data_IF_801910092071
#
_entry.id   IF_801910092071
#
_cell.length_a   1.000
_cell.length_b   1.000
_cell.length_c   1.000
_cell.angle_alpha   90.00
_cell.angle_beta   90.00
_cell.angle_gamma   90.00
#
_symmetry.space_group_name_H-M   'P 1'
#
loop_
_entity.id
_entity.type
_entity.pdbx_description
1 polymer ?
#
# COMPACT_ATOMS: atom_id res chain seq x y z
N UNK A 1 0.33 33.14 40.16
CA UNK A 1 1.09 32.72 40.17
C UNK A 1 0.92 31.14 39.64
N UNK A 2 -0.24 31.02 40.56
CA UNK A 2 -0.76 29.53 40.33
C UNK A 2 -1.50 29.23 38.89
N UNK A 3 -2.32 30.00 38.36
CA UNK A 3 -2.87 29.98 37.29
C UNK A 3 -1.99 29.95 36.04
N UNK A 4 -1.18 30.76 36.24
CA UNK A 4 -0.16 30.32 35.10
C UNK A 4 0.50 29.18 34.78
N UNK A 5 0.73 28.76 36.48
CA UNK A 5 1.21 27.17 36.42
C UNK A 5 0.27 25.91 35.68
N UNK A 6 -0.81 26.23 36.15
CA UNK A 6 -2.39 25.37 35.78
C UNK A 6 -2.36 25.72 34.34
N UNK A 7 -2.42 26.57 33.37
CA UNK A 7 -2.12 26.75 32.07
C UNK A 7 -1.00 25.79 31.24
N UNK A 8 0.24 26.14 31.77
CA UNK A 8 1.19 25.28 31.33
C UNK A 8 1.05 23.63 30.92
N UNK A 9 0.77 23.70 32.83
CA UNK A 9 0.52 21.77 32.67
C UNK A 9 -0.60 21.37 31.67
N UNK A 10 -1.41 22.19 31.71
CA UNK A 10 -2.76 21.81 30.77
C UNK A 10 -2.17 22.01 29.09
N UNK A 11 -1.43 23.10 29.03
CA UNK A 11 -0.57 22.99 27.59
C UNK A 11 0.45 21.34 27.27
N UNK A 12 0.89 20.97 28.50
CA UNK A 12 2.03 20.13 28.15
C UNK A 12 1.04 18.48 28.07
N UNK A 13 -0.24 18.93 28.42
CA UNK A 13 -1.22 17.96 28.44
C UNK A 13 -2.18 17.67 26.98
N UNK A 14 -1.54 17.83 26.06
CA UNK A 14 -2.35 18.17 24.55
C UNK A 14 -1.68 16.82 24.41
N UNK A 15 -2.29 15.58 24.84
CA UNK A 15 -2.05 14.22 24.51
C UNK A 15 -2.18 13.88 23.00
N UNK A 16 -1.76 13.69 21.93
CA UNK A 16 -2.07 13.45 20.24
C UNK A 16 -3.49 12.17 20.80
N UNK A 17 -4.33 12.98 19.34
CA UNK A 17 -5.41 12.61 19.26
C UNK A 17 -5.56 11.37 18.70
N UNK A 18 -6.46 10.39 19.08
CA UNK A 18 -6.63 9.55 18.58
C UNK A 18 -6.31 9.31 16.85
N UNK A 19 -7.37 10.13 16.30
CA UNK A 19 -7.09 10.26 14.68
C UNK A 19 -5.30 10.24 14.44
N UNK A 20 -4.59 11.04 15.47
CA UNK A 20 -3.10 11.17 14.64
C UNK A 20 -2.18 9.84 15.48
N UNK A 21 -2.95 8.90 16.60
CA UNK A 21 -1.84 8.18 16.43
C UNK A 21 -2.25 6.84 15.94
N UNK A 22 -3.73 6.69 14.84
CA UNK A 22 -3.84 5.86 14.08
C UNK A 22 -2.68 6.16 12.69
N UNK A 23 -2.81 7.68 11.92
CA UNK A 23 -2.04 7.70 11.09
C UNK A 23 -0.65 7.65 11.58
N UNK A 24 -0.07 7.70 12.46
CA UNK A 24 1.40 7.04 12.86
C UNK A 24 1.47 5.82 13.07
N UNK A 25 0.80 4.84 13.40
CA UNK A 25 0.37 3.70 13.22
C UNK A 25 0.30 3.26 11.70
N UNK A 26 -0.30 3.70 10.84
CA UNK A 26 -0.51 3.61 9.66
C UNK A 26 1.00 4.28 8.59
N UNK A 27 1.78 4.93 9.19
CA UNK A 27 2.50 5.73 8.69
C UNK A 27 3.83 4.50 8.96
N UNK A 28 4.15 4.04 10.08
CA UNK A 28 5.09 2.83 10.74
C UNK A 28 5.04 1.95 9.89
N UNK A 29 3.67 1.10 10.00
CA UNK A 29 3.41 0.15 9.27
C UNK A 29 3.44 0.19 7.79
N UNK A 30 3.58 0.79 7.11
CA UNK A 30 3.48 1.13 5.87
C UNK A 30 5.24 0.97 5.67
N UNK A 31 6.29 1.79 6.52
CA UNK A 31 7.43 1.56 6.65
C UNK A 31 8.21 0.89 6.81
N UNK A 32 7.64 -0.46 7.87
CA UNK A 32 7.85 -1.52 8.38
C UNK A 32 7.26 -2.60 6.86
N UNK A 33 6.49 -2.04 6.30
CA UNK A 33 6.07 -3.38 4.50
C UNK A 33 6.75 -3.15 3.63
N UNK A 34 7.73 -2.05 3.30
CA UNK A 34 9.01 -1.85 2.75
C UNK A 34 10.51 -2.12 3.22
N UNK A 35 10.08 -2.36 4.75
CA UNK A 35 11.44 -2.52 5.42
C UNK A 35 11.57 -3.96 4.95
N UNK A 36 10.65 -4.84 5.10
CA UNK A 36 10.47 -6.07 5.04
C UNK A 36 10.06 -6.95 3.62
N UNK A 37 9.66 -5.87 2.71
CA UNK A 37 10.10 -6.38 1.40
C UNK A 37 11.25 -6.01 0.63
N UNK A 38 12.02 -4.92 0.89
CA UNK A 38 13.56 -4.58 1.46
C UNK A 38 14.46 -5.80 1.87
N UNK A 39 14.19 -6.34 2.59
CA UNK A 39 14.67 -7.80 3.77
C UNK A 39 14.80 -8.96 2.72
N UNK A 40 13.14 -8.88 1.92
CA UNK A 40 12.97 -10.20 1.72
C UNK A 40 14.35 -10.48 0.02
N UNK A 41 14.57 -9.54 -0.38
CA UNK A 41 15.26 -9.55 -1.65
C UNK A 41 16.71 -10.05 -0.96
N UNK A 42 17.13 -10.03 0.44
CA UNK A 42 18.47 -10.08 0.77
C UNK A 42 18.63 -11.60 1.66
N UNK A 43 17.45 -12.02 2.11
CA UNK A 43 16.88 -13.03 2.70
C UNK A 43 16.44 -14.26 1.68
N UNK A 44 16.49 -14.17 0.65
CA UNK A 44 15.63 -14.97 -0.46
C UNK A 44 15.92 -14.53 -1.93
N UNK A 45 17.39 -14.53 -2.18
CA UNK A 45 18.26 -14.23 -3.65
C UNK A 45 18.08 -14.77 -4.76
N UNK A 46 17.23 -16.39 -4.46
CA UNK A 46 16.79 -17.18 -5.13
C UNK A 46 15.64 -16.36 -5.62
N UNK A 47 15.14 -15.46 -5.47
CA UNK A 47 13.74 -15.43 -6.69
C UNK A 47 14.39 -14.25 -7.64
N UNK A 48 14.63 -14.54 -8.51
CA UNK A 48 15.04 -12.97 -9.57
C UNK A 48 14.05 -11.95 -9.71
N UNK A 49 14.58 -10.76 -8.82
CA UNK A 49 13.28 -9.62 -8.79
C UNK A 49 13.06 -9.49 -10.03
N UNK A 50 13.47 -9.58 -11.11
CA UNK A 50 13.43 -9.09 -12.33
C UNK A 50 11.50 -8.94 -13.30
N UNK A 51 11.29 -10.88 -12.89
CA UNK A 51 9.99 -11.27 -12.94
C UNK A 51 9.30 -12.23 -12.11
N UNK A 52 10.06 -12.78 -11.22
CA UNK A 52 9.59 -13.53 -9.79
C UNK A 52 8.58 -12.08 -9.15
N UNK A 53 7.35 -12.60 -8.96
CA UNK A 53 6.56 -11.66 -8.47
C UNK A 53 6.57 -11.92 -6.62
N UNK A 54 6.37 -10.39 -6.02
CA UNK A 54 6.58 -10.50 -4.67
C UNK A 54 5.99 -12.57 -3.51
N UNK A 55 5.18 -12.25 -4.19
CA UNK A 55 4.02 -13.09 -3.76
C UNK A 55 4.64 -14.97 -4.05
N UNK A 56 5.82 -14.95 -5.10
CA UNK A 56 6.63 -16.10 -5.10
C UNK A 56 7.93 -16.51 -3.64
N UNK A 57 8.00 -15.52 -2.78
CA UNK A 57 8.93 -15.44 -1.78
C UNK A 57 7.97 -16.66 -0.63
N UNK A 58 6.67 -16.87 -0.56
CA UNK A 58 5.93 -17.79 -0.23
C UNK A 58 6.90 -19.14 0.01
N UNK A 59 7.36 -19.48 -1.42
CA UNK A 59 8.09 -20.79 -1.68
C UNK A 59 9.22 -20.85 -0.86
N UNK A 60 9.73 -19.78 -0.49
CA UNK A 60 10.78 -19.71 0.06
C UNK A 60 11.09 -19.99 1.51
N UNK A 61 12.12 -20.39 2.11
CA UNK A 61 12.46 -20.41 3.71
C UNK A 61 12.07 -19.42 4.48
N UNK A 62 12.06 -17.86 4.21
CA UNK A 62 11.39 -16.71 4.87
C UNK A 62 9.85 -16.14 3.98
N UNK A 63 9.25 -17.31 3.84
CA UNK A 63 8.22 -17.02 3.51
C UNK A 63 6.95 -16.54 4.92
N UNK A 64 7.47 -16.62 5.79
CA UNK A 64 6.78 -15.88 6.90
C UNK A 64 7.29 -14.35 6.66
N UNK A 65 8.26 -14.18 6.63
CA UNK A 65 8.67 -12.38 6.65
C UNK A 65 8.01 -11.92 5.52
N UNK A 66 7.46 -12.52 4.67
CA UNK A 66 6.35 -12.24 3.42
C UNK A 66 4.83 -11.95 3.87
N UNK A 67 4.43 -12.79 5.20
CA UNK A 67 3.61 -13.08 5.82
C UNK A 67 3.16 -11.72 6.71
N UNK A 68 4.33 -11.48 7.02
CA UNK A 68 4.32 -9.94 7.85
C UNK A 68 4.47 -8.80 7.27
N UNK A 69 5.10 -8.77 6.10
CA UNK A 69 5.07 -7.56 5.04
C UNK A 69 3.73 -7.60 4.90
N UNK A 70 2.88 -8.02 4.33
CA UNK A 70 1.11 -8.00 4.40
C UNK A 70 0.21 -8.00 5.15
N UNK A 71 0.77 -8.73 6.37
CA UNK A 71 -0.04 -8.06 7.63
C UNK A 71 0.13 -6.40 7.82
N UNK A 72 1.57 -6.03 8.10
CA UNK A 72 1.93 -4.63 8.02
C UNK A 72 1.06 -3.66 7.06
N UNK A 73 1.31 -4.43 5.86
CA UNK A 73 0.63 -3.61 4.62
C UNK A 73 -1.41 -3.51 5.34
N UNK A 74 -2.10 -4.49 5.48
CA UNK A 74 -3.22 -4.62 5.81
C UNK A 74 -3.43 -3.53 7.11
N UNK A 75 -2.78 -3.75 8.11
CA UNK A 75 -2.79 -2.40 9.52
C UNK A 75 -2.19 -1.16 8.68
N UNK A 76 -1.13 -0.91 7.69
CA UNK A 76 -1.42 0.38 7.56
C UNK A 76 -2.78 0.83 6.95
N UNK A 77 -3.44 0.70 5.89
CA UNK A 77 -4.39 0.56 5.06
C UNK A 77 -5.61 0.84 5.78
N UNK A 78 -5.84 -0.07 7.29
CA UNK A 78 -6.67 0.02 8.06
C UNK A 78 -6.62 1.05 8.82
N UNK A 79 -5.53 1.31 9.52
CA UNK A 79 -5.20 2.14 10.21
C UNK A 79 -5.17 3.53 9.81
N UNK A 80 -5.32 4.02 8.47
CA UNK A 80 -5.47 5.13 7.48
C UNK A 80 -6.43 5.10 7.34
N UNK A 81 -7.66 4.32 7.09
CA UNK A 81 -8.85 4.79 7.01
C UNK A 81 -9.65 5.43 8.39
N UNK A 82 -8.96 4.19 9.19
CA UNK A 82 -9.67 5.01 10.64
C UNK A 82 -9.25 6.61 11.26
N UNK A 83 -7.44 6.77 10.10
CA UNK A 83 -7.58 8.42 10.80
C UNK A 83 -7.81 9.23 9.81
N UNK A 84 -8.26 9.07 8.77
CA UNK A 84 -9.29 9.86 8.46
C UNK A 84 -10.62 10.16 7.75
N UNK A 85 -11.47 8.87 8.81
CA UNK A 85 -12.51 8.82 8.37
C UNK A 85 -13.06 10.22 8.31
N UNK A 86 -12.90 10.75 9.88
CA UNK A 86 -13.83 12.28 9.75
C UNK A 86 -13.69 13.36 8.62
N UNK A 87 -12.46 13.27 8.62
CA UNK A 87 -11.86 14.37 7.45
C UNK A 87 -12.68 13.71 6.14
N UNK A 88 -12.89 12.91 5.57
CA UNK A 88 -13.45 12.35 4.66
C UNK A 88 -14.93 12.73 4.41
N UNK A 89 -15.86 13.79 3.83
CA UNK A 89 -16.69 14.33 4.30
C UNK A 89 -17.86 14.03 2.76
N UNK A 90 -17.11 13.67 1.43
CA UNK A 90 -17.87 13.45 0.42
C UNK A 90 -18.30 12.20 0.23
N UNK A 91 -19.50 11.92 -0.32
CA UNK A 91 -19.87 11.02 -0.81
C UNK A 91 -18.54 9.49 -1.85
N UNK A 92 -18.14 10.22 -2.47
CA UNK A 92 -16.81 9.64 -3.49
C UNK A 92 -15.85 9.41 -2.61
N UNK A 93 -15.07 10.56 -1.77
CA UNK A 93 -14.38 9.87 -0.35
C UNK A 93 -14.79 8.75 -0.02
N UNK A 94 -16.02 8.18 0.95
CA UNK A 94 -16.78 7.46 1.58
C UNK A 94 -16.81 6.36 0.43
N UNK A 95 -16.98 6.38 -0.07
CA UNK A 95 -16.69 5.63 -1.24
C UNK A 95 -14.98 4.54 -1.43
N UNK A 96 -14.36 6.36 -1.38
CA UNK A 96 -12.80 5.62 -1.75
C UNK A 96 -12.53 5.00 -0.32
N UNK A 97 -13.21 5.26 1.43
CA UNK A 97 -13.15 4.54 2.11
C UNK A 97 -13.18 3.23 1.99
N UNK A 98 -14.50 3.01 2.06
CA UNK A 98 -14.72 1.64 1.45
C UNK A 98 -13.80 0.50 0.71
N UNK A 99 -13.01 1.23 -0.31
CA UNK A 99 -12.22 0.59 -0.92
C UNK A 99 -10.49 0.74 -0.19
N UNK A 100 -10.10 1.46 0.15
CA UNK A 100 -9.24 1.35 1.25
C UNK A 100 -9.06 -0.05 2.41
N UNK A 101 -10.37 -0.15 3.04
CA UNK A 101 -10.80 -1.46 3.66
C UNK A 101 -10.76 -2.39 3.07
N UNK A 102 -11.03 -2.29 1.95
CA UNK A 102 -11.56 -3.50 1.14
C UNK A 102 -9.78 -4.04 0.58
N UNK A 103 -9.44 -2.70 0.09
CA UNK A 103 -7.49 -3.65 0.20
C UNK A 103 -6.74 -3.99 1.51
N UNK A 104 -6.84 -3.26 2.49
CA UNK A 104 -6.45 -4.07 3.55
C UNK A 104 -7.00 -5.22 3.82
N UNK A 105 -8.28 -5.81 3.25
CA UNK A 105 -8.99 -6.80 3.36
C UNK A 105 -7.89 -8.12 2.58
N UNK A 106 -7.92 -7.79 0.96
CA UNK A 106 -7.24 -8.06 0.35
C UNK A 106 -5.64 -8.02 0.73
N UNK A 107 -4.70 -7.63 1.32
CA UNK A 107 -3.94 -7.68 1.65
C UNK A 107 -3.57 -8.37 3.25
N UNK A 108 -4.37 -8.46 3.96
CA UNK A 108 -4.57 -9.56 4.93
C UNK A 108 -4.94 -10.46 4.81
N UNK A 109 -5.27 -11.60 3.58
CA UNK A 109 -5.83 -12.46 3.10
C UNK A 109 -4.63 -12.93 2.51
N UNK A 110 -3.97 -11.97 1.58
CA UNK A 110 -2.62 -12.43 1.08
C UNK A 110 -1.36 -12.48 2.55
N UNK A 111 -1.74 -12.01 4.02
CA UNK A 111 -0.63 -12.53 4.39
C UNK A 111 -0.86 -13.93 5.30
N UNK A 112 -2.38 -14.71 4.53
CA UNK A 112 -2.43 -15.78 5.44
C UNK A 112 -2.64 -16.62 4.17
N UNK A 113 -2.69 -16.15 3.32
CA UNK A 113 -3.40 -17.06 2.00
C UNK A 113 -2.07 -17.29 1.00
N UNK A 114 -1.35 -18.13 0.47
CA UNK A 114 0.20 -17.91 0.34
C UNK A 114 -0.43 -18.38 -1.38
N UNK A 115 0.97 -18.21 -2.09
CA UNK A 115 0.32 -18.26 -3.51
C UNK A 115 -0.02 -19.59 -4.14
N UNK A 116 -0.31 -20.73 -3.31
CA UNK A 116 -0.54 -22.33 -3.55
C UNK A 116 -1.78 -22.13 -2.98
N UNK A 117 -2.08 -21.22 -2.40
CA UNK A 117 -3.84 -21.48 -1.71
C UNK A 117 -4.58 -20.97 -3.21
N UNK A 118 -5.96 -21.71 -2.92
CA UNK A 118 -6.60 -21.40 -4.11
C UNK A 118 -7.62 -19.31 -4.00
N UNK A 119 -7.66 -18.76 -2.78
CA UNK A 119 -8.22 -17.82 -2.21
C UNK A 119 -6.89 -16.98 -2.80
N UNK A 120 -5.40 -17.12 -2.76
CA UNK A 120 -4.42 -16.13 -3.37
C UNK A 120 -5.02 -15.34 -4.67
N UNK A 121 -5.51 -15.77 -5.40
CA UNK A 121 -5.62 -14.36 -6.92
C UNK A 121 -6.56 -13.70 -6.63
N UNK A 122 -8.22 -13.91 -5.84
CA UNK A 122 -8.95 -13.60 -5.47
C UNK A 122 -8.27 -11.96 -4.29
N UNK A 123 -7.32 -12.57 -3.49
CA UNK A 123 -6.54 -11.50 -2.50
C UNK A 123 -6.17 -10.78 -2.94
N UNK A 124 -5.13 -10.60 -4.15
CA UNK A 124 -4.07 -10.11 -5.04
C UNK A 124 -5.25 -9.03 -5.71
N UNK A 125 -6.46 -9.69 -6.47
CA UNK A 125 -7.57 -8.65 -7.37
C UNK A 125 -8.25 -7.70 -6.01
N UNK A 126 -8.62 -8.31 -5.03
CA UNK A 126 -8.65 -7.31 -4.15
C UNK A 126 -7.79 -6.50 -3.68
N UNK A 127 -6.23 -6.17 -3.26
CA UNK A 127 -5.58 -5.57 -2.50
C UNK A 127 -5.34 -4.57 -3.85
N UNK A 128 -4.82 -5.26 -4.86
CA UNK A 128 -4.29 -4.54 -5.90
C UNK A 128 -5.56 -3.61 -6.75
N UNK A 129 -6.58 -4.11 -6.95
CA UNK A 129 -7.89 -3.25 -7.68
C UNK A 129 -8.08 -2.42 -6.94
N UNK A 130 -8.45 -2.52 -5.81
CA UNK A 130 -9.44 -1.80 -4.47
C UNK A 130 -8.46 -0.49 -4.57
N UNK A 131 -6.82 -0.43 -3.94
CA UNK A 131 -6.27 0.70 -3.39
C UNK A 131 -5.98 1.83 -4.78
N UNK A 132 -5.99 1.37 -5.99
CA UNK A 132 -5.88 2.95 -6.71
C UNK A 132 -7.15 3.51 -6.75
N UNK A 133 -8.24 2.86 -6.49
CA UNK A 133 -9.70 3.59 -6.70
C UNK A 133 -9.65 4.29 -5.19
N UNK A 134 -9.46 3.57 -4.12
CA UNK A 134 -9.67 4.57 -2.71
C UNK A 134 -8.58 5.78 -2.64
N UNK A 135 -7.31 5.43 -3.78
CA UNK A 135 -6.26 6.68 -3.05
C UNK A 135 -6.90 7.94 -4.37
N UNK A 136 -7.59 7.81 -5.02
CA UNK A 136 -7.82 8.78 -6.24
C UNK A 136 -9.12 9.58 -5.76
N UNK A 137 -10.18 8.46 -5.48
CA UNK A 137 -11.59 9.01 -4.51
C UNK A 137 -11.36 9.94 -3.35
N UNK A 138 -10.18 9.12 -2.21
CA UNK A 138 -10.39 9.96 -0.99
C UNK A 138 -9.29 11.67 -1.45
N UNK A 139 -8.38 11.49 -2.43
CA UNK A 139 -6.93 12.30 -2.56
C UNK A 139 -8.24 13.97 -2.70
N UNK A 140 -9.33 13.02 -4.07
CA UNK A 140 -10.03 14.28 -4.66
C UNK A 140 -11.00 15.10 -3.76
N UNK A 141 -11.82 13.32 -2.61
CA UNK A 141 -12.36 14.32 -1.36
C UNK A 141 -11.18 14.87 -0.18
N UNK A 142 -10.12 14.72 -0.15
CA UNK A 142 -9.37 15.38 1.28
C UNK A 142 -8.62 16.79 0.42
N UNK A 143 -8.25 16.90 -1.19
CA UNK A 143 -7.55 18.40 -1.29
C UNK A 143 -8.96 19.21 -1.81
N UNK A 144 -10.39 18.96 -1.61
CA UNK A 144 -11.57 19.66 -1.65
C UNK A 144 -11.85 20.03 -0.32
N UNK A 145 -10.77 19.87 0.74
CA UNK A 145 -11.08 20.05 2.17
C UNK A 145 -10.14 21.37 2.17
N UNK A 146 -10.35 22.89 2.89
CA UNK A 146 -9.43 23.64 2.96
C UNK A 146 -8.73 23.04 4.04
N UNK A 147 -8.34 22.51 4.46
CA UNK A 147 -7.54 21.70 5.71
C UNK A 147 -6.62 21.29 4.83
N UNK A 148 -6.86 20.27 3.55
CA UNK A 148 -5.90 19.17 3.30
C UNK A 148 -5.25 20.36 1.70
N UNK A 149 -5.85 21.31 1.43
CA UNK A 149 -5.49 22.20 0.35
C UNK A 149 -3.91 22.47 0.05
N UNK A 150 -3.26 22.42 0.78
CA UNK A 150 -1.82 22.68 0.88
C UNK A 150 -1.23 21.88 0.15
N UNK A 151 -1.63 20.78 0.64
CA UNK A 151 -1.34 18.80 -0.11
C UNK A 151 -1.55 18.60 -0.56
N UNK A 152 -3.31 18.94 -1.94
CA UNK A 152 -3.81 18.50 -2.72
C UNK A 152 -2.78 18.27 -4.20
N UNK A 153 -1.97 18.74 -4.11
CA UNK A 153 -0.76 18.45 -5.72
C UNK A 153 -0.12 17.23 -5.06
N UNK A 154 0.41 17.06 -3.58
CA UNK A 154 1.09 15.37 -3.65
C UNK A 154 -0.02 14.08 -3.22
N UNK A 155 -1.32 14.95 -2.85
CA UNK A 155 -2.59 14.04 -2.35
C UNK A 155 -2.85 13.20 -4.02
N UNK A 156 -2.78 14.00 -5.14
CA UNK A 156 -2.98 13.56 -6.47
C UNK A 156 -2.02 13.18 -6.98
N UNK A 157 -0.92 13.87 -7.29
CA UNK A 157 -0.01 12.95 -7.74
C UNK A 157 0.60 11.69 -7.57
N UNK A 158 0.82 11.19 -5.85
CA UNK A 158 0.84 9.85 -5.18
C UNK A 158 -0.66 8.60 -5.89
N UNK A 159 -1.73 9.74 -5.82
CA UNK A 159 -3.07 8.82 -6.35
C UNK A 159 -2.47 8.24 -7.04
N UNK A 160 -2.16 9.37 -8.33
CA UNK A 160 -2.12 8.66 -10.13
C UNK A 160 -0.63 7.72 -10.19
N UNK A 161 0.19 7.83 -9.48
CA UNK A 161 1.03 7.26 -9.52
C UNK A 161 0.74 5.50 -9.22
N UNK A 162 -0.32 5.58 -8.08
CA UNK A 162 -0.86 3.99 -7.90
C UNK A 162 -1.59 3.18 -9.25
N UNK A 163 -2.02 4.30 -10.15
CA UNK A 163 -2.94 3.92 -11.87
C UNK A 163 -1.68 3.61 -12.76
N UNK A 164 -0.53 4.31 -12.74
CA UNK A 164 0.26 4.41 -13.47
C UNK A 164 1.20 3.14 -12.95
N UNK A 165 1.35 2.59 -11.46
CA UNK A 165 2.10 1.50 -11.36
C UNK A 165 1.64 0.18 -11.68
N UNK A 166 0.06 0.64 -11.66
CA UNK A 166 -1.05 -0.64 -12.18
C UNK A 166 -1.23 -1.25 -13.83
N UNK A 167 -1.02 0.10 -14.22
CA UNK A 167 -1.20 -0.04 -16.22
C UNK A 167 0.49 -0.36 -16.30
N UNK A 168 0.97 -0.38 -15.86
CA UNK A 168 2.88 -0.95 -15.76
C UNK A 168 3.01 -1.98 -15.39
N UNK A 169 2.60 -2.72 -14.61
CA UNK A 169 2.49 -3.98 -14.56
C UNK A 169 1.52 -4.83 -15.19
N UNK A 170 0.26 -4.55 -15.78
CA UNK A 170 -0.57 -4.91 -16.79
C UNK A 170 0.83 -5.49 -17.98
N UNK A 171 0.82 -3.76 -18.63
CA UNK A 171 1.93 -3.79 -19.46
C UNK A 171 2.77 -5.21 -19.72
N UNK A 172 3.97 -5.01 -18.50
CA UNK A 172 5.02 -5.91 -18.33
C UNK A 172 4.37 -7.44 -18.62
N UNK A 173 3.66 -7.27 -17.74
CA UNK A 173 2.63 -8.89 -17.64
C UNK A 173 2.35 -9.46 -19.02
N UNK A 174 1.63 -8.25 -19.56
CA UNK A 174 1.18 -8.70 -21.29
C UNK A 174 2.34 -9.19 -22.39
N UNK A 175 3.45 -8.51 -22.14
CA UNK A 175 4.81 -8.34 -22.56
C UNK A 175 5.88 -9.34 -22.10
N UNK A 176 5.67 -10.04 -20.97
CA UNK A 176 6.50 -11.37 -20.61
C UNK A 176 5.44 -12.82 -21.34
N UNK A 177 3.99 -12.63 -21.30
CA UNK A 177 3.29 -13.42 -21.97
C UNK A 177 3.64 -13.76 -23.68
N UNK A 178 3.69 -12.47 -24.25
CA UNK A 178 3.79 -12.08 -26.00
C UNK A 178 5.06 -13.15 -26.08
N UNK A 179 6.42 -12.33 -25.50
CA UNK A 179 7.70 -12.91 -25.54
C UNK A 179 8.23 -14.37 -25.23
N UNK A 180 7.13 -14.76 -24.70
CA UNK A 180 7.11 -15.98 -23.86
C UNK A 180 6.78 -17.34 -24.97
N UNK A 181 5.50 -16.89 -25.11
CA UNK A 181 4.92 -17.55 -25.76
C UNK A 181 5.33 -17.46 -27.25
N UNK A 182 6.15 -16.57 -27.97
CA UNK A 182 7.06 -16.29 -29.37
C UNK A 182 7.97 -17.07 -28.74
N UNK A 183 9.05 -17.16 -28.05
CA UNK A 183 9.57 -18.17 -28.11
C UNK A 183 9.69 -19.47 -28.14
N UNK A 184 8.45 -19.72 -28.47
CA UNK A 184 7.81 -21.23 -27.93
C UNK A 184 7.86 -21.70 -26.67
N UNK A 185 7.56 -21.01 -25.07
CA UNK A 185 7.16 -21.12 -23.73
C UNK A 185 6.07 -21.27 -24.06
N UNK A 186 5.66 -22.44 -23.17
CA UNK A 186 4.28 -22.65 -22.62
C UNK A 186 4.19 -22.82 -21.64
N UNK A 187 3.07 -21.93 -21.22
CA UNK A 187 2.42 -21.56 -19.81
C UNK A 187 2.46 -22.38 -18.55
N UNK A 188 3.67 -23.01 -18.46
CA UNK A 188 3.34 -24.00 -17.51
C UNK A 188 3.72 -23.60 -16.10
N UNK A 189 3.33 -24.20 -14.68
CA UNK A 189 3.41 -23.84 -13.35
C UNK A 189 4.52 -23.59 -12.98
N UNK A 190 5.96 -23.88 -13.85
CA UNK A 190 6.95 -24.56 -13.74
C UNK A 190 8.33 -23.88 -14.45
N UNK A 191 8.32 -22.74 -14.50
CA UNK A 191 9.33 -21.81 -15.50
C UNK A 191 10.51 -21.65 -14.39
N UNK A 192 12.01 -22.18 -14.95
CA UNK A 192 12.93 -22.16 -14.07
C UNK A 192 13.88 -20.92 -14.28
N UNK A 193 13.54 -21.03 -15.84
CA UNK A 193 14.68 -20.00 -16.98
C UNK A 193 13.70 -19.55 -17.94
N UNK A 194 13.95 -18.38 -18.38
CA UNK A 194 13.17 -17.81 -19.90
C UNK A 194 14.62 -18.21 -20.90
N UNK A 195 13.83 -18.79 -22.12
CA UNK A 195 14.31 -18.65 -23.62
C UNK A 195 15.29 -17.16 -23.62
N UNK A 196 16.06 -17.55 -24.56
CA UNK A 196 16.92 -15.93 -24.93
C UNK A 196 15.70 -15.02 -25.98
N UNK A 197 15.30 -13.72 -25.62
CA UNK A 197 14.91 -12.83 -26.34
C UNK A 197 13.38 -12.72 -25.49
N UNK A 198 12.83 -13.19 -24.48
CA UNK A 198 11.78 -13.09 -23.57
C UNK A 198 11.93 -11.76 -22.78
N UNK A 199 11.35 -10.90 -22.42
CA UNK A 199 11.21 -9.49 -21.84
C UNK A 199 10.61 -9.80 -20.79
N UNK A 200 10.90 -10.35 -19.52
CA UNK A 200 11.25 -10.20 -18.13
C UNK A 200 11.18 -9.10 -17.33
N UNK A 201 10.06 -8.38 -17.04
CA UNK A 201 9.99 -7.27 -15.93
C UNK A 201 9.22 -7.00 -14.99
N UNK A 202 8.00 -7.92 -15.21
CA UNK A 202 6.74 -7.87 -14.33
C UNK A 202 7.09 -8.33 -12.89
N UNK A 203 8.38 -8.73 -12.35
CA UNK A 203 8.49 -9.02 -11.17
C UNK A 203 9.52 -7.26 -10.55
N UNK A 204 10.16 -6.48 -11.20
CA UNK A 204 10.14 -5.34 -10.75
C UNK A 204 8.63 -3.88 -10.61
N UNK A 205 8.16 -4.93 -11.89
CA UNK A 205 6.62 -3.72 -12.07
C UNK A 205 5.76 -3.97 -10.55
N UNK A 206 5.80 -5.20 -10.27
CA UNK A 206 4.73 -5.59 -8.89
C UNK A 206 5.70 -5.09 -7.59
N UNK A 207 7.11 -4.46 -7.49
CA UNK A 207 7.70 -3.75 -6.50
C UNK A 207 7.50 -2.58 -6.91
N UNK A 208 7.53 -1.99 -7.30
CA UNK A 208 7.32 -0.63 -7.72
C UNK A 208 5.72 -0.43 -7.36
N UNK A 209 4.79 -1.23 -8.01
CA UNK A 209 3.48 -1.31 -7.22
C UNK A 209 3.40 -1.31 -5.78
N UNK A 210 3.82 -2.28 -5.10
CA UNK A 210 3.63 -2.13 -3.69
C UNK A 210 4.92 -0.71 -3.04
N UNK A 211 5.60 -0.43 -3.39
CA UNK A 211 6.36 1.12 -3.11
C UNK A 211 5.63 2.13 -3.36
N UNK A 212 4.67 2.28 -4.11
CA UNK A 212 4.38 3.16 -4.88
C UNK A 212 2.58 3.79 -4.14
N UNK A 213 1.87 2.44 -3.72
CA UNK A 213 1.15 1.75 -3.31
C UNK A 213 1.33 2.55 -1.71
N UNK A 214 2.17 1.80 -0.99
CA UNK A 214 2.69 2.57 0.00
C UNK A 214 2.99 3.97 0.71
N UNK A 215 3.39 4.56 -0.71
CA UNK A 215 3.95 6.04 -0.86
C UNK A 215 2.84 6.81 -0.84
N UNK A 216 1.73 6.48 -1.21
CA UNK A 216 0.26 7.10 -1.10
C UNK A 216 -0.06 6.89 0.27
N UNK A 217 -0.27 5.57 0.67
CA UNK A 217 -0.89 5.53 2.08
C UNK A 217 0.15 6.19 3.47
N UNK A 218 1.54 6.13 3.36
CA UNK A 218 2.07 7.00 3.99
C UNK A 218 1.90 8.91 4.10
N UNK A 219 1.92 8.81 2.48
CA UNK A 219 1.91 10.39 2.57
C UNK A 219 0.54 10.55 3.18
N UNK A 220 -0.63 10.40 3.26
CA UNK A 220 -1.98 10.61 3.72
C UNK A 220 -1.78 10.37 4.85
N UNK A 221 -1.10 9.44 6.00
CA UNK A 221 -1.19 8.76 6.56
C UNK A 221 -0.19 10.25 7.59
N UNK A 222 0.82 10.46 6.88
CA UNK A 222 1.81 11.66 7.77
C UNK A 222 0.94 12.71 7.82
N UNK A 223 0.21 12.91 6.36
CA UNK A 223 -0.56 14.49 6.97
C UNK A 223 -1.54 14.66 7.97
N UNK A 224 -2.28 13.33 8.01
CA UNK A 224 -3.37 13.17 9.16
C UNK A 224 -2.45 12.97 10.38
N UNK A 225 -1.26 12.27 10.69
CA UNK A 225 -0.74 12.24 12.16
C UNK A 225 -0.08 13.41 12.23
N UNK A 226 -0.21 14.98 11.10
CA UNK A 226 0.43 16.16 12.03
C UNK A 226 -0.57 17.16 11.75
N UNK A 227 -1.60 16.86 11.51
CA UNK A 227 -3.01 17.88 11.21
C UNK A 227 -3.41 18.11 12.91
N UNK A 228 -3.21 19.66 13.12
CA UNK A 228 -3.69 20.23 14.57
C UNK A 228 -5.20 20.51 14.05
N UNK A 229 -5.81 19.95 13.45
CA UNK A 229 -7.45 20.77 13.32
C UNK A 229 -8.14 19.94 14.14
N UNK A 230 -8.25 19.07 14.75
CA UNK A 230 -8.81 18.55 15.88
C UNK A 230 -9.20 19.48 17.11
N UNK A 231 -8.71 20.56 16.99
CA UNK A 231 -8.28 21.48 18.25
C UNK A 231 -9.71 22.29 18.03
N UNK A 232 -10.33 22.59 16.90
CA UNK A 232 -11.44 23.50 17.05
C UNK A 232 -12.91 23.44 16.87
N UNK A 233 -12.94 21.62 17.36
CA UNK A 233 -14.54 21.60 17.68
C UNK A 233 -15.35 21.24 18.46
#
# INVERSE_FOLDING_TARGET
>A
MNEVISKDIDSIRLGMTIPQIAGRISFVAGVTTLALLAALHFLSPEFDPSWRMVSEYANGQYGWVLSLMFASWAVSSWALAFAIWSEVGTRAGKIGLFFLIAAGVGEAMASVFDISHSLHSLSAMIGIGSLPVAALLISVSLGGNQAWSIAKKALLWTANLTWVSVVLMAATFIILIVTYTQAGGEMTSEVTVFPPGVIALVGWANRLLIVVYCLWVMTVARLAANSSWSRSS
#
